data_IF_377369916250
#
_entry.id   IF_377369916250
#
_cell.length_a   1.000
_cell.length_b   1.000
_cell.length_c   1.000
_cell.angle_alpha   90.00
_cell.angle_beta   90.00
_cell.angle_gamma   90.00
#
_symmetry.space_group_name_H-M   'P 1'
#
loop_
_entity.id
_entity.type
_entity.pdbx_description
1 polymer ?
#
# COMPACT_ATOMS: atom_id res chain seq x y z
N UNK A 1 11.93 33.74 39.60
CA UNK A 1 10.88 32.45 38.94
C UNK A 1 11.13 31.83 37.65
N UNK A 2 12.21 32.07 37.60
CA UNK A 2 12.71 30.95 36.01
C UNK A 2 13.77 29.97 36.35
N UNK A 3 13.91 29.49 37.40
CA UNK A 3 14.95 28.21 37.52
C UNK A 3 14.84 26.90 38.06
N UNK A 4 13.53 26.75 38.31
CA UNK A 4 12.67 26.08 38.54
C UNK A 4 12.22 24.35 37.56
N UNK A 5 12.54 24.98 36.90
CA UNK A 5 11.67 24.02 35.15
C UNK A 5 12.59 22.85 34.82
N UNK A 6 13.75 22.73 35.44
CA UNK A 6 14.99 22.33 34.59
C UNK A 6 15.59 20.82 35.51
N UNK A 7 14.68 20.09 36.56
CA UNK A 7 15.21 19.64 37.48
C UNK A 7 14.21 18.04 37.40
N UNK A 8 13.68 17.64 36.34
CA UNK A 8 13.09 16.21 36.20
C UNK A 8 13.06 15.57 34.32
N UNK A 9 14.38 16.28 33.55
CA UNK A 9 14.72 15.69 32.59
C UNK A 9 15.55 14.25 32.42
N UNK A 10 14.92 13.52 33.51
CA UNK A 10 15.87 12.33 33.36
C UNK A 10 15.75 11.65 31.79
N UNK A 11 16.93 11.56 31.64
CA UNK A 11 17.33 10.92 29.93
C UNK A 11 16.62 10.12 29.39
N UNK A 12 14.91 10.40 28.87
CA UNK A 12 14.09 9.72 27.79
C UNK A 12 14.97 8.73 27.42
N UNK A 13 15.19 7.59 27.14
CA UNK A 13 15.82 6.79 26.99
C UNK A 13 15.01 6.67 25.05
N UNK A 14 15.75 7.01 24.11
CA UNK A 14 15.12 7.00 22.85
C UNK A 14 14.52 5.62 22.54
N UNK A 15 13.51 4.95 21.95
CA UNK A 15 12.97 3.79 21.72
C UNK A 15 12.78 3.70 20.26
N UNK A 16 12.98 4.74 19.03
CA UNK A 16 12.61 5.00 17.94
C UNK A 16 12.71 3.87 17.09
N UNK A 17 14.16 3.29 17.12
CA UNK A 17 14.33 2.11 15.93
C UNK A 17 13.57 0.72 16.87
N UNK A 18 12.79 0.08 18.26
CA UNK A 18 12.24 -0.58 18.51
C UNK A 18 10.86 -0.52 17.93
N UNK A 19 10.79 1.03 18.24
CA UNK A 19 9.38 1.23 17.33
C UNK A 19 9.12 0.73 15.78
N UNK A 20 10.14 1.57 15.27
CA UNK A 20 10.00 1.34 13.57
C UNK A 20 10.28 -0.12 13.34
N UNK A 21 10.98 -0.72 13.80
CA UNK A 21 11.34 -2.43 13.66
C UNK A 21 9.78 -3.09 14.27
N UNK A 22 9.13 -2.66 15.07
CA UNK A 22 8.13 -2.81 15.48
C UNK A 22 6.76 -3.29 14.51
N UNK A 23 6.93 -1.61 13.74
CA UNK A 23 5.98 -1.24 12.63
C UNK A 23 6.08 -2.03 11.38
N UNK A 24 7.60 -1.71 11.08
CA UNK A 24 7.84 -2.86 9.82
C UNK A 24 7.04 -4.66 10.14
N UNK A 25 7.19 -4.97 11.39
CA UNK A 25 7.06 -6.17 11.76
C UNK A 25 5.79 -6.13 11.28
N UNK A 26 4.67 -5.83 11.95
CA UNK A 26 3.22 -5.27 11.81
C UNK A 26 2.71 -5.28 10.39
N UNK A 27 3.48 -4.52 9.68
CA UNK A 27 3.37 -4.15 7.89
C UNK A 27 3.99 -5.52 7.28
N UNK A 28 4.94 -6.60 7.31
CA UNK A 28 5.02 -7.53 7.08
C UNK A 28 4.32 -8.74 7.41
N UNK A 29 3.50 -8.81 8.54
CA UNK A 29 2.32 -9.62 8.50
C UNK A 29 1.10 -9.43 8.00
N UNK A 30 0.67 -8.14 7.62
CA UNK A 30 -0.49 -7.09 7.30
C UNK A 30 0.08 -7.12 5.78
N UNK A 31 1.19 -7.13 5.29
CA UNK A 31 1.66 -7.82 3.70
C UNK A 31 0.69 -8.80 3.07
N UNK A 32 0.56 -9.65 3.96
CA UNK A 32 -0.54 -11.02 3.37
C UNK A 32 -1.57 -10.25 2.05
N UNK A 33 -1.81 -9.46 1.76
CA UNK A 33 -2.83 -8.83 0.91
C UNK A 33 -1.69 -9.17 -0.25
N UNK A 34 -1.06 -9.21 -0.70
CA UNK A 34 0.12 -8.83 -1.67
C UNK A 34 0.00 -10.11 -2.15
N UNK A 35 -0.10 -11.50 -1.32
CA UNK A 35 -0.23 -12.69 -1.62
C UNK A 35 -1.46 -13.53 -2.06
N UNK A 36 -1.93 -12.61 -2.25
CA UNK A 36 -3.94 -13.61 -2.54
C UNK A 36 -3.84 -13.85 -3.77
N UNK A 37 -2.65 -13.64 -4.94
CA UNK A 37 -2.72 -14.81 -5.90
C UNK A 37 -1.96 -15.81 -5.56
N UNK A 38 -1.24 -16.35 -4.79
CA UNK A 38 -1.51 -17.85 -3.64
C UNK A 38 -2.15 -17.64 -3.26
N UNK A 39 -2.91 -17.36 -2.53
CA UNK A 39 -4.19 -17.64 -2.22
C UNK A 39 -5.29 -17.99 -2.82
N UNK A 40 -5.48 -17.40 -4.06
CA UNK A 40 -6.37 -17.81 -4.79
C UNK A 40 -5.96 -18.66 -6.26
N UNK A 41 -4.69 -19.04 -6.25
CA UNK A 41 -4.32 -20.50 -6.96
C UNK A 41 -4.69 -21.51 -6.40
N UNK A 42 -4.21 -21.57 -4.74
CA UNK A 42 -4.53 -22.83 -4.10
C UNK A 42 -6.06 -23.14 -3.99
N UNK A 43 -6.83 -22.20 -4.75
CA UNK A 43 -8.45 -23.06 -4.51
C UNK A 43 -8.87 -23.57 -5.16
N UNK A 44 -9.62 -24.99 -4.62
CA UNK A 44 -9.84 -26.04 -5.04
C UNK A 44 -10.97 -25.81 -6.01
N UNK A 45 -10.45 -26.80 -7.28
CA UNK A 45 -11.15 -26.78 -8.54
C UNK A 45 -12.58 -27.24 -8.43
N UNK A 46 -13.10 -28.32 -7.43
CA UNK A 46 -14.06 -28.60 -6.83
C UNK A 46 -15.32 -27.66 -6.13
N UNK A 47 -14.37 -26.24 -5.76
CA UNK A 47 -14.76 -25.09 -5.47
C UNK A 47 -15.77 -24.76 -6.40
N UNK A 48 -15.78 -24.86 -7.35
CA UNK A 48 -16.11 -24.12 -8.49
C UNK A 48 -16.22 -22.26 -8.72
N UNK A 49 -14.91 -22.01 -8.28
CA UNK A 49 -14.56 -21.02 -8.39
C UNK A 49 -14.90 -20.28 -9.84
N UNK A 50 -15.16 -19.22 -9.95
CA UNK A 50 -14.69 -18.16 -11.39
C UNK A 50 -13.47 -17.51 -10.69
N UNK A 51 -13.13 -16.97 -11.98
CA UNK A 51 -12.04 -15.67 -11.64
C UNK A 51 -12.68 -14.47 -11.24
N UNK A 52 -14.07 -14.14 -11.59
CA UNK A 52 -14.49 -13.20 -10.74
C UNK A 52 -14.59 -13.32 -9.19
N UNK A 53 -15.16 -14.56 -8.72
CA UNK A 53 -15.28 -15.09 -7.52
C UNK A 53 -14.16 -15.15 -6.71
N UNK A 54 -13.14 -15.29 -7.50
CA UNK A 54 -11.66 -15.28 -6.90
C UNK A 54 -11.40 -13.65 -6.56
N UNK A 55 -11.77 -12.84 -7.39
CA UNK A 55 -11.01 -11.36 -7.77
C UNK A 55 -12.09 -10.57 -6.53
N UNK A 56 -13.26 -10.99 -5.70
CA UNK A 56 -14.02 -10.25 -5.05
C UNK A 56 -13.06 -9.99 -3.57
N UNK A 57 -12.93 -11.03 -3.08
CA UNK A 57 -12.56 -10.87 -1.69
C UNK A 57 -11.31 -10.08 -1.88
N UNK A 58 -10.51 -9.73 -2.19
CA UNK A 58 -8.86 -8.87 -2.67
C UNK A 58 -9.64 -7.68 -2.73
N UNK A 59 -10.46 -7.33 -3.73
CA UNK A 59 -11.08 -6.01 -4.17
C UNK A 59 -11.87 -5.27 -2.90
N UNK A 60 -12.75 -6.22 -2.32
CA UNK A 60 -13.32 -5.62 -1.20
C UNK A 60 -12.09 -5.49 0.24
N UNK A 61 -11.03 -6.11 0.35
CA UNK A 61 -10.09 -5.77 1.16
C UNK A 61 -9.28 -4.73 0.95
N UNK A 62 -9.20 -4.03 -0.33
CA UNK A 62 -8.70 -3.20 -1.14
C UNK A 62 -9.58 -1.87 -0.42
N UNK A 63 -10.70 -1.86 -0.62
CA UNK A 63 -12.05 -0.41 -0.89
C UNK A 63 -11.99 -0.48 0.50
N UNK A 64 -12.13 -1.56 1.27
CA UNK A 64 -12.14 -1.25 2.96
C UNK A 64 -10.76 -1.31 3.82
N UNK A 65 -9.73 -1.14 3.21
CA UNK A 65 -8.62 -1.15 3.46
C UNK A 65 -7.92 0.24 4.32
N UNK A 66 -8.64 1.04 2.40
CA UNK A 66 -8.65 2.52 2.01
C UNK A 66 -9.70 3.35 3.16
N UNK A 67 -10.75 2.66 3.22
CA UNK A 67 -11.85 3.74 3.76
C UNK A 67 -11.39 3.98 5.35
N UNK A 68 -11.06 2.32 5.71
CA UNK A 68 -11.01 2.54 7.46
C UNK A 68 -9.30 3.15 7.82
N UNK A 69 -8.75 2.93 6.49
CA UNK A 69 -6.94 3.27 7.33
C UNK A 69 -7.39 5.44 7.39
N UNK A 70 -8.77 5.83 7.11
CA UNK A 70 -9.04 7.38 7.57
C UNK A 70 -9.33 7.91 9.13
N UNK A 71 -10.23 6.62 9.76
CA UNK A 71 -10.70 6.86 10.70
C UNK A 71 -9.40 6.05 11.81
N UNK A 72 -8.55 5.21 11.11
CA UNK A 72 -7.92 4.39 12.24
C UNK A 72 -6.49 5.89 12.36
N UNK A 73 -6.65 6.20 11.51
CA UNK A 73 -5.47 7.05 12.00
C UNK A 73 -6.03 8.26 13.12
N UNK A 74 -6.87 8.65 12.74
CA UNK A 74 -7.57 9.32 13.76
C UNK A 74 -7.90 8.60 15.54
N UNK A 75 -7.96 7.48 15.08
CA UNK A 75 -8.36 6.27 16.24
C UNK A 75 -6.62 6.55 17.04
N UNK A 76 -6.14 5.82 16.58
CA UNK A 76 -4.51 6.20 16.73
C UNK A 76 -3.89 7.12 17.60
N UNK A 77 -4.20 8.41 17.16
CA UNK A 77 -3.99 9.79 17.63
C UNK A 77 -4.48 10.55 18.88
N UNK A 78 -6.20 9.39 19.40
CA UNK A 78 -6.63 9.97 20.08
C UNK A 78 -6.52 8.47 21.27
N UNK A 79 -6.25 7.39 21.14
CA UNK A 79 -6.65 5.91 22.27
C UNK A 79 -5.19 5.50 21.66
N UNK A 80 -4.07 5.87 21.16
CA UNK A 80 -2.79 5.09 21.00
C UNK A 80 -3.04 4.13 20.05
N UNK A 81 -1.44 4.10 19.57
CA UNK A 81 -0.96 2.99 18.33
C UNK A 81 -1.03 1.46 18.65
N UNK A 82 -0.81 1.03 20.37
CA UNK A 82 -1.22 0.21 20.54
C UNK A 82 -2.75 -0.81 20.27
N UNK A 83 -3.86 -0.04 20.62
CA UNK A 83 -4.73 -0.43 20.78
C UNK A 83 -5.18 -0.59 19.34
N UNK A 84 -5.12 0.73 18.28
CA UNK A 84 -5.49 0.30 17.17
C UNK A 84 -4.82 -0.69 16.23
N UNK A 85 -3.84 -0.86 16.54
CA UNK A 85 -2.73 -2.04 15.57
C UNK A 85 -3.17 -3.42 16.32
N UNK A 86 -3.45 -3.76 17.69
CA UNK A 86 -3.81 -4.31 17.97
C UNK A 86 -5.26 -5.26 17.22
N UNK A 87 -6.53 -4.00 17.50
CA UNK A 87 -7.77 -4.13 16.37
C UNK A 87 -7.30 -4.47 15.23
N UNK A 88 -6.25 -4.32 14.66
CA UNK A 88 -5.90 -4.95 13.03
C UNK A 88 -5.35 -6.06 13.22
N UNK A 89 -4.37 -6.70 14.21
CA UNK A 89 -4.10 -7.70 14.01
C UNK A 89 -5.36 -8.66 14.48
N UNK A 90 -6.27 -8.63 15.06
CA UNK A 90 -7.15 -9.51 15.88
C UNK A 90 -8.29 -9.19 14.58
N UNK A 91 -8.64 -8.23 13.51
CA UNK A 91 -9.40 -8.23 12.46
C UNK A 91 -9.19 -9.16 11.53
N UNK A 92 -7.17 -9.42 10.97
CA UNK A 92 -6.90 -10.24 10.51
C UNK A 92 -6.99 -11.43 10.80
N UNK A 93 -6.55 -11.33 12.07
CA UNK A 93 -6.52 -13.05 12.76
C UNK A 93 -8.34 -14.08 12.26
N UNK A 94 -9.03 -13.06 12.92
CA UNK A 94 -10.44 -13.28 12.91
C UNK A 94 -10.75 -13.68 11.39
N UNK A 95 -10.90 -13.01 10.65
CA UNK A 95 -10.95 -12.74 9.29
C UNK A 95 -10.54 -13.75 8.23
N UNK A 96 -9.35 -14.05 8.61
CA UNK A 96 -8.50 -15.25 8.31
C UNK A 96 -8.77 -16.58 8.62
N UNK A 97 -9.27 -16.51 9.99
CA UNK A 97 -9.99 -17.73 10.43
C UNK A 97 -11.31 -17.72 10.45
N UNK A 98 -12.48 -17.00 9.82
CA UNK A 98 -13.21 -17.48 8.99
C UNK A 98 -13.55 -17.70 7.78
N UNK A 99 -12.12 -16.66 6.99
CA UNK A 99 -12.28 -17.40 5.69
C UNK A 99 -11.44 -19.12 5.44
N UNK A 100 -11.05 -19.47 6.77
CA UNK A 100 -10.81 -20.82 6.59
C UNK A 100 -11.88 -21.66 6.78
N UNK A 101 -12.65 -21.38 7.62
CA UNK A 101 -13.67 -22.17 7.62
C UNK A 101 -14.91 -22.88 6.48
N UNK A 102 -14.71 -21.74 5.56
CA UNK A 102 -15.86 -21.37 4.43
C UNK A 102 -15.01 -22.24 3.07
N UNK A 103 -16.00 -22.11 2.32
CA UNK A 103 -15.75 -23.00 0.63
C UNK A 103 -16.09 -21.96 -0.31
N UNK A 104 -17.06 -21.00 0.45
CA UNK A 104 -18.15 -20.19 -0.51
C UNK A 104 -16.92 -19.08 -0.76
N UNK A 105 -17.51 -18.63 -2.25
CA UNK A 105 -17.10 -16.66 -2.25
C UNK A 105 -17.01 -15.79 -1.20
N UNK A 106 -18.38 -15.83 -0.88
CA UNK A 106 -18.92 -14.96 0.26
C UNK A 106 -18.23 -14.90 0.95
N UNK A 107 -18.43 -16.33 2.03
CA UNK A 107 -17.47 -16.21 3.27
C UNK A 107 -15.40 -15.82 3.04
N UNK A 108 -15.34 -15.96 1.86
CA UNK A 108 -14.00 -15.25 1.92
C UNK A 108 -13.74 -14.14 1.85
N UNK A 109 -15.00 -13.26 1.10
CA UNK A 109 -15.20 -11.84 1.12
C UNK A 109 -15.38 -11.28 2.15
N UNK A 110 -16.49 -12.02 3.27
CA UNK A 110 -16.27 -11.08 4.27
C UNK A 110 -14.83 -11.28 5.59
N UNK A 111 -14.53 -13.10 4.94
CA UNK A 111 -13.58 -13.14 6.40
C UNK A 111 -11.88 -12.52 5.62
N UNK A 112 -11.65 -12.32 4.21
CA UNK A 112 -10.53 -11.76 4.29
C UNK A 112 -10.91 -10.21 3.69
N UNK A 113 -11.64 -9.73 2.60
CA UNK A 113 -12.05 -8.78 2.12
C UNK A 113 -12.47 -7.86 3.00
N UNK A 114 -13.69 -7.92 4.56
CA UNK A 114 -14.08 -7.59 5.15
C UNK A 114 -13.42 -7.17 6.56
N UNK A 115 -13.25 -8.87 7.09
CA UNK A 115 -12.19 -8.40 8.24
C UNK A 115 -10.67 -8.43 7.84
N UNK A 116 -10.30 -8.52 7.01
CA UNK A 116 -9.10 -8.55 6.44
C UNK A 116 -8.63 -7.10 6.16
N UNK A 117 -9.54 -6.64 4.95
CA UNK A 117 -9.16 -5.34 4.62
C UNK A 117 -9.40 -4.28 5.68
N UNK A 118 -10.11 -4.13 7.34
CA UNK A 118 -10.53 -3.15 8.14
C UNK A 118 -9.16 -3.91 8.91
N UNK A 119 -8.72 -4.60 9.26
CA UNK A 119 -7.53 -5.25 10.24
C UNK A 119 -6.39 -4.45 9.52
N UNK A 120 -6.03 -4.92 7.98
CA UNK A 120 -5.01 -3.98 7.26
C UNK A 120 -5.32 -2.14 7.33
N UNK A 121 -6.31 -1.77 7.71
CA UNK A 121 -6.64 -0.05 7.49
C UNK A 121 -6.03 0.02 8.77
N UNK A 122 -6.28 -0.84 10.21
CA UNK A 122 -5.93 -0.30 11.23
C UNK A 122 -4.57 -0.69 11.49
N UNK A 123 -4.17 -1.52 11.41
CA UNK A 123 -2.86 -2.06 11.17
C UNK A 123 -1.75 -0.90 10.69
N UNK A 124 -1.96 -0.71 9.19
CA UNK A 124 -1.58 -0.25 8.69
C UNK A 124 -1.34 1.52 9.32
N UNK A 125 -2.16 2.36 9.53
CA UNK A 125 -2.00 3.47 9.55
C UNK A 125 -1.65 3.59 11.31
N UNK A 126 -1.44 2.96 11.42
CA UNK A 126 -0.56 2.68 13.38
C UNK A 126 0.79 2.05 13.54
N UNK A 127 1.27 2.11 12.54
CA UNK A 127 2.39 1.53 12.41
C UNK A 127 3.53 2.28 12.19
N UNK A 128 3.41 3.72 11.16
CA UNK A 128 4.34 4.57 10.77
C UNK A 128 4.26 5.87 11.57
N UNK A 129 3.10 6.42 12.27
CA UNK A 129 2.89 7.62 12.84
C UNK A 129 4.02 7.43 14.32
N UNK A 130 3.48 6.45 15.12
CA UNK A 130 4.41 6.40 16.39
C UNK A 130 5.73 6.00 16.21
N UNK A 131 6.43 5.65 15.30
CA UNK A 131 7.84 5.64 14.96
C UNK A 131 8.87 7.34 14.36
N UNK A 132 7.80 7.57 13.41
CA UNK A 132 8.13 8.60 13.18
C UNK A 132 8.74 10.18 13.93
N UNK A 133 7.75 9.78 15.00
CA UNK A 133 7.81 10.93 16.16
C UNK A 133 8.58 11.19 17.32
N UNK A 134 9.83 9.97 16.91
CA UNK A 134 11.25 9.57 17.91
C UNK A 134 12.17 10.19 16.83
N UNK A 135 12.29 10.53 15.88
CA UNK A 135 13.09 11.08 14.96
C UNK A 135 12.88 12.42 14.43
N UNK A 136 14.19 12.80 14.69
CA UNK A 136 14.09 14.37 13.75
C UNK A 136 13.66 14.40 12.40
N UNK A 137 13.07 15.62 12.07
CA UNK A 137 12.77 15.48 10.72
C UNK A 137 13.21 14.58 9.71
N UNK A 138 14.72 15.71 9.94
CA UNK A 138 15.64 15.15 8.76
C UNK A 138 15.50 13.26 8.36
N UNK A 139 15.10 12.62 9.64
CA UNK A 139 15.28 11.43 9.29
C UNK A 139 13.66 10.65 9.38
N UNK A 140 12.58 11.40 9.30
CA UNK A 140 11.26 10.94 8.80
C UNK A 140 11.17 9.97 8.01
N UNK A 141 11.60 10.67 6.81
CA UNK A 141 11.38 10.01 5.17
C UNK A 141 12.30 7.95 5.56
N UNK A 142 13.08 8.14 5.81
CA UNK A 142 13.87 7.30 6.05
C UNK A 142 13.04 6.31 6.73
N UNK A 143 12.67 6.31 8.31
CA UNK A 143 11.65 5.73 9.16
C UNK A 143 10.40 5.48 8.55
N UNK A 144 9.70 6.09 8.11
CA UNK A 144 8.92 5.73 7.20
C UNK A 144 8.59 4.98 6.19
N UNK A 145 9.83 5.29 5.51
CA UNK A 145 9.94 4.33 4.09
C UNK A 145 10.29 2.74 4.92
N UNK A 146 11.06 2.70 5.82
CA UNK A 146 11.46 1.10 6.59
C UNK A 146 9.81 0.37 7.06
N UNK A 147 9.28 1.13 7.51
CA UNK A 147 8.29 0.85 8.61
C UNK A 147 7.00 0.01 7.04
N UNK A 148 6.92 1.07 6.14
CA UNK A 148 6.19 0.73 4.91
C UNK A 148 6.87 0.12 3.95
N UNK A 149 7.87 -0.33 4.01
CA UNK A 149 8.68 -0.85 2.93
C UNK A 149 8.07 -2.49 3.68
N UNK A 150 7.70 -2.82 4.73
CA UNK A 150 7.45 -3.73 5.49
C UNK A 150 6.19 -4.72 4.65
N UNK A 151 5.43 -3.43 4.59
CA UNK A 151 4.11 -4.04 4.02
C UNK A 151 4.06 -4.56 2.06
N UNK A 152 5.72 -4.11 1.02
CA UNK A 152 5.83 -3.91 0.63
C UNK A 152 6.63 -5.32 -0.27
N UNK A 153 7.22 -5.89 0.96
CA UNK A 153 8.42 -6.95 0.79
C UNK A 153 7.77 -8.21 1.48
N UNK A 154 6.65 -7.88 1.91
CA UNK A 154 5.87 -9.28 3.00
C UNK A 154 5.78 -10.69 2.03
N UNK A 155 5.52 -10.16 0.86
CA UNK A 155 5.31 -11.51 0.08
C UNK A 155 6.55 -12.10 -0.80
N UNK A 156 7.52 -12.03 0.00
CA UNK A 156 8.73 -11.95 -0.32
C UNK A 156 8.89 -13.21 0.78
N UNK A 157 8.87 -13.88 2.00
CA UNK A 157 9.11 -14.59 2.68
C UNK A 157 7.00 -15.22 2.74
N UNK A 158 5.77 -14.55 2.26
CA UNK A 158 4.54 -15.07 3.05
C UNK A 158 4.48 -15.84 1.23
N UNK A 159 4.52 -15.10 0.52
CA UNK A 159 4.21 -16.13 -0.83
C UNK A 159 5.17 -17.85 -0.68
N UNK A 160 5.90 -17.68 -0.47
CA UNK A 160 6.86 -19.25 -1.22
C UNK A 160 6.21 -19.69 0.96
N UNK A 161 5.88 -19.59 1.66
CA UNK A 161 5.48 -19.96 3.25
C UNK A 161 4.06 -20.47 2.65
N UNK A 162 2.77 -19.67 2.18
CA UNK A 162 1.09 -19.70 1.48
C UNK A 162 1.89 -21.14 0.68
N UNK A 163 2.76 -21.20 -0.23
CA UNK A 163 2.75 -22.36 -1.11
C UNK A 163 2.87 -23.25 -0.69
N UNK A 164 3.91 -23.78 0.35
CA UNK A 164 4.73 -24.65 0.84
C UNK A 164 3.15 -24.92 1.75
N UNK A 165 2.29 -24.48 2.61
CA UNK A 165 1.40 -24.62 4.00
C UNK A 165 0.68 -25.40 2.91
N UNK A 166 -0.06 -24.82 1.56
CA UNK A 166 -0.95 -25.49 1.17
C UNK A 166 -0.64 -26.50 0.41
N UNK A 167 0.48 -26.65 -0.11
CA UNK A 167 1.20 -28.23 -0.74
C UNK A 167 1.00 -29.08 -0.11
N UNK A 168 1.93 -28.97 1.53
CA UNK A 168 1.62 -29.93 2.79
C UNK A 168 0.34 -30.37 3.26
N UNK A 169 -0.50 -29.10 3.69
CA UNK A 169 -1.60 -29.84 4.31
C UNK A 169 -3.29 -29.34 3.36
N UNK A 170 -3.78 -28.46 3.48
CA UNK A 170 -4.80 -27.90 2.96
C UNK A 170 -4.48 -26.20 2.13
N UNK A 171 -5.18 -25.56 1.42
CA UNK A 171 -5.67 -24.09 1.41
C UNK A 171 -6.29 -23.78 2.66
N UNK A 172 -7.14 -24.45 3.14
CA UNK A 172 -8.18 -24.18 4.47
C UNK A 172 -7.27 -24.15 5.58
N UNK A 173 -6.47 -24.83 6.26
CA UNK A 173 -5.32 -25.33 6.77
C UNK A 173 -4.36 -23.95 7.19
N UNK A 174 -3.80 -24.05 6.04
CA UNK A 174 -2.57 -23.02 5.66
C UNK A 174 -3.04 -21.69 6.07
N UNK A 175 -4.59 -20.57 5.37
CA UNK A 175 -5.24 -19.67 6.00
C UNK A 175 -5.13 -19.54 7.25
N UNK A 176 -5.79 -20.84 7.88
CA UNK A 176 -6.06 -20.16 9.50
C UNK A 176 -4.82 -20.29 10.04
N UNK A 177 -3.78 -20.96 9.70
CA UNK A 177 -2.62 -20.89 10.43
C UNK A 177 -1.89 -19.73 10.36
N UNK A 178 -2.06 -19.02 9.37
CA UNK A 178 -1.30 -18.24 8.86
C UNK A 178 -2.11 -16.76 9.86
N UNK A 179 -3.76 -17.07 9.83
CA UNK A 179 -4.67 -16.44 10.60
C UNK A 179 -4.06 -16.02 12.23
N UNK A 180 -3.94 -17.29 12.51
CA UNK A 180 -3.72 -17.62 14.12
C UNK A 180 -2.51 -16.93 13.96
N UNK A 181 -1.33 -17.14 13.28
CA UNK A 181 -0.31 -16.09 13.42
C UNK A 181 0.31 -15.17 13.31
N UNK A 182 -0.27 -14.71 12.19
CA UNK A 182 -0.56 -12.89 12.38
C UNK A 182 -1.41 -12.28 13.39
N UNK A 183 -1.88 -12.73 13.96
CA UNK A 183 -3.34 -12.29 15.13
C UNK A 183 -2.20 -12.75 16.19
N UNK A 184 -1.45 -13.44 16.28
CA UNK A 184 -0.70 -13.05 17.40
C UNK A 184 0.88 -12.26 17.51
N UNK A 185 1.17 -12.45 16.33
CA UNK A 185 2.23 -11.62 15.85
C UNK A 185 2.05 -10.23 15.59
N UNK A 186 1.27 -9.67 15.16
CA UNK A 186 0.68 -8.51 15.18
C UNK A 186 0.33 -7.94 16.38
N UNK A 187 -0.08 -8.67 17.08
CA UNK A 187 -0.92 -8.20 18.94
C UNK A 187 0.90 -7.87 19.62
N UNK A 188 1.85 -9.15 19.82
CA UNK A 188 2.53 -9.07 20.22
C UNK A 188 3.61 -8.11 19.80
N UNK A 189 4.06 -7.65 18.37
CA UNK A 189 4.97 -6.30 18.12
C UNK A 189 3.63 -5.31 18.90
N UNK A 190 2.44 -5.23 18.70
CA UNK A 190 1.32 -3.89 18.93
C UNK A 190 2.07 -3.27 20.18
N UNK A 191 2.13 -4.23 21.17
CA UNK A 191 2.82 -3.53 22.65
C UNK A 191 4.06 -3.14 22.34
N UNK A 192 5.51 -3.58 21.14
CA UNK A 192 6.08 -2.34 21.60
C UNK A 192 5.94 -1.07 20.64
N UNK A 193 4.52 -0.74 19.97
CA UNK A 193 4.27 0.95 19.77
C UNK A 193 4.41 1.78 20.66
N UNK A 194 4.98 2.57 20.71
CA UNK A 194 5.25 3.91 21.97
C UNK A 194 5.18 4.93 21.36
N UNK A 195 4.13 5.95 21.17
CA UNK A 195 4.84 7.21 20.91
C UNK A 195 5.82 8.01 21.82
N UNK A 196 6.42 8.73 21.51
CA UNK A 196 7.53 9.59 22.39
C UNK A 196 6.06 10.49 23.83
N UNK A 197 6.95 10.90 25.07
CA UNK A 197 5.83 11.57 26.09
C UNK A 197 6.09 12.89 25.17
N UNK A 198 4.69 13.62 25.81
CA UNK A 198 4.35 15.07 25.30
C UNK A 198 6.18 15.88 25.91
N UNK A 199 6.92 16.78 24.44
CA UNK A 199 7.72 17.56 24.99
C UNK A 199 8.73 16.75 24.36
N UNK A 200 9.01 15.82 24.35
CA UNK A 200 10.13 15.10 23.50
C UNK A 200 10.56 15.76 22.21
N UNK A 201 12.01 15.72 22.58
CA UNK A 201 12.97 16.80 21.22
C UNK A 201 13.84 15.53 21.19
N UNK A 202 13.52 15.17 19.70
CA UNK A 202 14.61 14.16 19.24
C UNK A 202 15.82 14.55 18.78
N UNK A 203 16.89 13.64 19.71
CA UNK A 203 18.39 14.46 19.36
C UNK A 203 18.69 15.05 17.79
N UNK A 204 19.16 16.16 17.70
CA UNK A 204 19.50 16.74 16.18
C UNK A 204 18.42 17.15 15.85
N UNK A 205 17.11 17.82 16.20
CA UNK A 205 16.42 18.56 15.84
C UNK A 205 16.64 19.73 15.83
N UNK A 206 16.61 20.62 14.96
CA UNK A 206 16.78 22.28 15.15
C UNK A 206 16.18 22.99 15.76
N UNK A 207 16.85 24.19 16.98
CA UNK A 207 15.87 24.68 17.60
C UNK A 207 14.46 25.17 17.22
N UNK A 208 13.76 25.11 17.35
CA UNK A 208 11.67 26.05 16.89
C UNK A 208 12.61 27.67 16.76
N UNK A 209 12.95 27.64 15.91
CA UNK A 209 13.06 29.28 15.82
C UNK A 209 13.77 29.53 14.38
N UNK A 210 14.65 28.16 14.02
CA UNK A 210 15.38 28.32 12.49
C UNK A 210 14.65 27.66 11.56
N UNK A 211 13.16 28.22 11.27
CA UNK A 211 12.49 28.36 9.75
C UNK A 211 13.06 28.92 8.55
N UNK A 212 13.86 28.21 8.19
CA UNK A 212 14.25 28.45 6.29
C UNK A 212 13.00 29.37 6.71
N UNK A 213 13.08 30.51 6.02
CA UNK A 213 12.43 31.77 5.00
C UNK A 213 12.23 31.38 3.73
N UNK A 214 11.44 29.85 3.34
CA UNK A 214 11.06 29.44 2.35
C UNK A 214 9.98 29.33 1.85
N UNK A 215 9.18 29.96 1.35
CA UNK A 215 7.53 30.18 0.53
C UNK A 215 6.35 30.02 1.62
N UNK A 216 5.34 30.48 2.07
CA UNK A 216 4.67 30.31 2.62
C UNK A 216 4.02 29.24 1.52
N UNK A 217 3.67 27.91 2.23
CA UNK A 217 3.49 26.91 1.55
C UNK A 217 2.06 26.40 2.09
N UNK A 218 0.99 26.75 1.53
CA UNK A 218 -0.38 27.14 1.62
C UNK A 218 -1.10 25.75 2.07
N UNK A 219 -1.43 25.89 3.66
CA UNK A 219 -1.80 24.32 4.35
C UNK A 219 -3.51 24.32 3.98
N UNK A 220 -3.93 23.42 3.49
CA UNK A 220 -5.33 23.45 2.62
C UNK A 220 -5.76 22.84 3.82
N UNK A 221 -7.38 23.32 4.32
CA UNK A 221 -8.47 22.35 5.39
C UNK A 221 -8.61 20.87 4.38
N UNK A 222 -8.96 19.91 5.16
CA UNK A 222 -9.86 18.95 4.46
C UNK A 222 -10.86 19.38 3.56
N UNK A 223 -11.75 20.35 4.03
CA UNK A 223 -12.89 20.27 2.94
C UNK A 223 -12.38 21.59 1.85
N UNK A 224 -11.03 22.04 1.58
CA UNK A 224 -10.66 22.96 0.60
C UNK A 224 -10.26 22.22 -0.14
N UNK A 225 -9.85 20.79 -0.27
CA UNK A 225 -9.07 20.00 -0.96
C UNK A 225 -10.18 19.69 -2.06
N UNK A 226 -11.69 19.13 -1.46
CA UNK A 226 -12.44 18.97 -2.15
C UNK A 226 -12.97 20.02 -3.41
N UNK A 227 -12.64 21.05 -3.00
CA UNK A 227 -13.32 22.00 -3.58
C UNK A 227 -12.12 22.39 -5.00
N UNK A 228 -10.50 20.97 -4.71
CA UNK A 228 -9.85 21.58 -6.35
C UNK A 228 -9.90 20.49 -7.16
N UNK A 229 -9.89 20.99 -8.27
CA UNK A 229 -9.70 20.03 -9.25
C UNK A 229 -8.16 19.25 -9.54
N UNK A 230 -7.35 19.69 -8.56
CA UNK A 230 -6.06 18.97 -8.50
C UNK A 230 -6.27 17.43 -7.73
N UNK A 231 -7.20 17.81 -6.83
CA UNK A 231 -7.72 16.25 -6.26
C UNK A 231 -8.08 15.13 -6.97
N UNK A 232 -9.27 16.09 -7.37
CA UNK A 232 -9.68 14.59 -8.61
C UNK A 232 -8.83 14.24 -9.71
N UNK A 233 -8.08 14.84 -9.96
CA UNK A 233 -6.67 14.70 -10.77
C UNK A 233 -5.66 13.58 -10.43
N UNK A 234 -5.50 13.98 -9.24
CA UNK A 234 -4.56 13.36 -8.30
C UNK A 234 -5.05 12.17 -8.05
N UNK A 235 -6.22 12.30 -7.52
CA UNK A 235 -7.13 11.10 -7.48
C UNK A 235 -7.46 10.07 -8.62
N UNK A 236 -7.78 10.51 -9.65
CA UNK A 236 -7.60 9.90 -10.69
C UNK A 236 -6.51 9.21 -11.01
N UNK A 237 -5.61 9.52 -10.79
CA UNK A 237 -3.85 9.53 -11.36
C UNK A 237 -3.31 8.18 -10.72
N UNK A 238 -3.66 8.57 -9.41
CA UNK A 238 -3.37 7.48 -8.58
C UNK A 238 -4.59 6.34 -8.37
N UNK A 239 -5.55 6.20 -9.02
CA UNK A 239 -6.73 5.15 -8.90
C UNK A 239 -6.01 4.67 -9.94
N UNK A 240 -5.65 4.83 -11.20
CA UNK A 240 -4.70 4.42 -12.49
C UNK A 240 -3.63 3.31 -12.48
N UNK A 241 -2.80 3.99 -11.57
CA UNK A 241 -1.37 3.88 -11.28
C UNK A 241 -1.20 2.59 -10.23
N UNK A 242 -2.05 2.63 -9.25
CA UNK A 242 -2.37 1.77 -7.91
C UNK A 242 -3.00 0.58 -8.27
N UNK A 243 -4.60 0.77 -9.25
CA UNK A 243 -5.00 -0.38 -9.63
C UNK A 243 -4.21 -0.91 -10.73
N UNK A 244 -3.54 -0.42 -11.52
CA UNK A 244 -3.08 -1.33 -12.59
C UNK A 244 -2.16 -2.15 -11.58
N UNK A 245 -1.54 -1.88 -11.10
CA UNK A 245 -0.46 -2.58 -10.06
C UNK A 245 -1.12 -3.34 -9.26
N UNK A 246 -2.10 -3.38 -8.53
CA UNK A 246 -3.01 -4.07 -8.01
C UNK A 246 -3.58 -5.46 -8.27
N UNK A 247 -4.15 -5.02 -9.88
CA UNK A 247 -4.70 -5.82 -10.60
C UNK A 247 -3.39 -7.13 -10.87
N UNK A 248 -2.62 -6.65 -11.44
CA UNK A 248 -1.54 -7.65 -11.61
C UNK A 248 -0.79 -8.04 -10.57
N UNK A 249 -0.50 -7.55 -9.31
CA UNK A 249 -0.69 -8.52 -7.84
C UNK A 249 -1.38 -9.72 -7.74
N UNK A 250 -2.75 -9.07 -7.53
CA UNK A 250 -3.85 -10.07 -7.69
C UNK A 250 -3.82 -11.55 -8.61
N UNK A 251 -3.25 -11.21 -10.11
CA UNK A 251 -3.09 -12.37 -10.71
C UNK A 251 -2.10 -12.65 -11.12
N UNK A 252 -0.75 -12.46 -10.72
CA UNK A 252 0.54 -12.79 -11.11
C UNK A 252 0.72 -14.43 -11.39
N UNK A 253 0.23 -15.50 -9.90
CA UNK A 253 0.81 -16.39 -9.93
C UNK A 253 -0.26 -17.20 -11.08
N UNK A 254 -1.49 -16.47 -11.66
CA UNK A 254 -2.29 -17.05 -12.91
C UNK A 254 -1.73 -16.71 -14.20
N UNK A 255 -1.74 -15.92 -14.31
CA UNK A 255 -0.50 -15.02 -15.54
C UNK A 255 0.50 -16.15 -15.40
N UNK A 256 1.14 -15.91 -14.94
CA UNK A 256 2.82 -16.92 -15.27
C UNK A 256 2.48 -18.37 -15.34
N UNK A 257 1.26 -18.81 -15.00
CA UNK A 257 0.78 -19.98 -15.21
C UNK A 257 0.09 -20.25 -16.55
N UNK A 258 -0.96 -19.61 -16.84
CA UNK A 258 -1.73 -19.63 -18.00
C UNK A 258 -0.78 -18.88 -19.27
N UNK A 259 -0.32 -17.87 -19.09
CA UNK A 259 0.17 -17.38 -20.36
C UNK A 259 1.48 -17.57 -20.57
N UNK A 260 2.58 -17.70 -19.78
CA UNK A 260 3.59 -18.47 -19.19
C UNK A 260 4.26 -19.63 -19.55
N UNK A 261 3.37 -20.29 -18.64
CA UNK A 261 3.35 -21.93 -18.12
C UNK A 261 4.44 -22.17 -17.55
N UNK A 262 4.49 -21.30 -16.85
CA UNK A 262 5.49 -21.23 -14.83
C UNK A 262 4.78 -21.62 -13.96
N UNK A 263 5.02 -22.64 -13.52
CA UNK A 263 4.29 -23.42 -12.31
C UNK A 263 4.72 -22.85 -11.22
N UNK A 264 6.39 -22.06 -10.63
CA UNK A 264 6.68 -21.19 -9.42
C UNK A 264 6.28 -20.01 -9.84
N UNK A 265 4.89 -19.65 -10.12
CA UNK A 265 4.60 -18.03 -10.38
C UNK A 265 4.66 -17.27 -8.83
N UNK A 266 4.99 -18.16 -7.59
CA UNK A 266 4.95 -17.82 -6.44
C UNK A 266 6.39 -16.71 -6.46
N UNK A 267 7.43 -17.24 -7.00
CA UNK A 267 8.49 -16.52 -7.19
C UNK A 267 8.42 -15.11 -7.95
N UNK A 268 7.64 -15.26 -9.12
CA UNK A 268 7.51 -14.31 -9.36
C UNK A 268 6.48 -13.12 -8.49
N UNK A 269 5.57 -13.34 -7.48
CA UNK A 269 5.50 -12.88 -6.77
C UNK A 269 6.15 -11.56 -5.37
N UNK A 270 7.06 -13.07 -5.53
CA UNK A 270 8.48 -12.32 -4.00
C UNK A 270 9.42 -11.56 -4.92
N UNK A 271 9.41 -11.36 -6.80
CA UNK A 271 10.09 -10.36 -7.22
C UNK A 271 9.54 -9.39 -7.13
N UNK A 272 8.03 -9.32 -7.86
CA UNK A 272 7.35 -8.37 -7.62
C UNK A 272 7.55 -7.15 -6.79
N UNK A 273 7.25 -7.94 -4.83
CA UNK A 273 7.49 -7.32 -3.99
C UNK A 273 8.50 -6.70 -3.74
N UNK A 274 9.90 -7.39 -3.97
CA UNK A 274 11.01 -6.66 -4.11
C UNK A 274 11.17 -5.43 -5.21
N UNK A 275 10.36 -5.58 -6.34
CA UNK A 275 10.60 -4.60 -6.99
C UNK A 275 9.87 -3.57 -6.49
N UNK A 276 8.59 -3.94 -5.88
CA UNK A 276 7.52 -2.77 -4.93
C UNK A 276 8.36 -2.32 -3.76
N UNK A 277 9.49 -3.06 -3.48
CA UNK A 277 10.28 -2.22 -1.93
C UNK A 277 10.85 -1.08 -2.57
N UNK A 278 11.93 -1.50 -4.06
CA UNK A 278 12.79 -0.73 -4.10
C UNK A 278 12.51 0.39 -5.04
N UNK A 279 11.66 -0.33 -6.08
CA UNK A 279 10.40 1.26 -6.59
C UNK A 279 10.46 2.42 -5.58
N UNK A 280 9.93 2.63 -4.49
CA UNK A 280 9.21 3.63 -3.43
C UNK A 280 10.64 4.86 -2.93
N UNK A 281 11.92 3.69 -3.07
CA UNK A 281 13.39 4.43 -3.00
C UNK A 281 13.24 4.94 -4.26
N UNK A 282 13.68 4.51 -5.05
CA UNK A 282 14.15 4.73 -6.56
C UNK A 282 13.25 6.19 -7.06
N UNK A 283 12.11 5.69 -7.43
CA UNK A 283 10.70 7.28 -7.42
C UNK A 283 10.80 7.97 -6.46
N UNK A 284 11.09 7.98 -5.08
CA UNK A 284 11.32 8.93 -4.44
C UNK A 284 12.68 9.60 -4.68
N UNK A 285 13.58 9.35 -4.77
CA UNK A 285 14.75 10.32 -4.85
C UNK A 285 14.88 10.35 -6.38
N UNK A 286 14.20 9.89 -6.95
CA UNK A 286 14.48 10.51 -8.61
C UNK A 286 13.60 11.42 -9.11
N UNK A 287 12.21 11.50 -8.01
CA UNK A 287 11.54 12.68 -7.82
C UNK A 287 11.70 14.02 -7.56
N UNK A 288 12.90 13.80 -6.35
CA UNK A 288 13.47 14.95 -5.42
C UNK A 288 14.58 15.46 -6.62
N UNK A 289 14.83 14.80 -7.48
CA UNK A 289 16.13 15.33 -9.05
C UNK A 289 15.26 15.92 -9.41
N UNK A 290 14.26 15.07 -11.04
CA UNK A 290 13.62 15.67 -11.60
C UNK A 290 12.23 16.10 -11.98
N UNK A 291 11.69 15.82 -10.58
CA UNK A 291 10.89 16.65 -10.16
C UNK A 291 9.28 15.78 -10.38
N UNK A 292 8.26 15.89 -9.19
CA UNK A 292 7.38 14.84 -9.05
C UNK A 292 6.32 14.52 -10.38
N UNK A 293 6.45 15.26 -11.31
CA UNK A 293 5.37 15.17 -12.57
C UNK A 293 6.52 14.60 -13.51
N UNK A 294 7.39 14.33 -13.58
CA UNK A 294 8.31 14.11 -14.65
C UNK A 294 8.54 12.23 -14.15
N UNK A 295 8.71 12.55 -13.42
CA UNK A 295 9.13 10.71 -12.35
C UNK A 295 7.53 10.22 -12.56
N UNK A 296 6.31 10.87 -12.32
CA UNK A 296 4.73 10.09 -12.19
C UNK A 296 5.01 9.88 -13.77
N UNK A 297 5.09 10.63 -14.94
CA UNK A 297 4.98 10.33 -16.30
C UNK A 297 5.84 9.41 -16.69
N UNK A 298 7.04 9.45 -16.48
CA UNK A 298 7.86 7.99 -16.56
C UNK A 298 7.39 6.46 -16.30
N UNK A 299 7.03 6.52 -14.61
CA UNK A 299 6.42 5.67 -14.33
C UNK A 299 5.15 5.27 -15.21
N UNK A 300 4.28 6.12 -15.64
CA UNK A 300 3.26 5.71 -16.01
C UNK A 300 3.47 5.15 -17.38
N UNK A 301 3.77 5.98 -18.16
CA UNK A 301 4.28 5.41 -19.62
C UNK A 301 5.10 3.77 -19.65
N UNK A 302 6.21 3.94 -18.90
CA UNK A 302 6.96 2.26 -18.10
C UNK A 302 5.83 1.10 -18.13
N UNK A 303 4.88 1.39 -16.67
CA UNK A 303 3.76 0.75 -16.41
C UNK A 303 3.31 0.28 -17.79
N UNK A 304 1.98 0.95 -18.40
CA UNK A 304 1.61 1.01 -19.76
C UNK A 304 2.59 0.15 -20.77
N UNK A 305 3.97 0.70 -21.04
CA UNK A 305 4.89 -0.70 -21.81
C UNK A 305 4.75 -1.58 -21.95
N UNK A 306 4.70 -2.20 -20.27
CA UNK A 306 5.17 -3.59 -19.31
C UNK A 306 4.23 -4.04 -19.55
N UNK A 307 2.15 -3.70 -19.87
CA UNK A 307 1.56 -4.38 -19.19
C UNK A 307 1.00 -4.52 -21.14
N UNK A 308 1.32 -3.88 -21.96
CA UNK A 308 1.66 -4.07 -23.27
C UNK A 308 2.31 -5.64 -23.82
N UNK A 309 3.82 -5.24 -23.11
CA UNK A 309 4.80 -6.58 -22.93
C UNK A 309 3.99 -8.07 -22.53
N UNK A 310 3.11 -7.65 -21.42
CA UNK A 310 2.33 -8.82 -20.99
C UNK A 310 1.16 -9.60 -21.62
N UNK A 311 0.70 -8.64 -22.33
CA UNK A 311 -0.14 -8.57 -23.59
C UNK A 311 0.13 -9.62 -24.64
N UNK A 312 1.51 -9.78 -25.23
CA UNK A 312 2.03 -10.34 -26.23
C UNK A 312 3.13 -12.03 -25.49
N UNK A 313 3.10 -11.99 -24.02
CA UNK A 313 3.70 -12.93 -23.43
C UNK A 313 3.10 -14.30 -23.70
N UNK A 314 3.46 -14.68 -24.45
CA UNK A 314 2.08 -16.44 -24.88
C UNK A 314 3.41 -17.16 -24.57
N UNK A 315 2.83 -18.80 -23.89
CA UNK A 315 3.79 -19.69 -23.85
C UNK A 315 4.49 -19.95 -25.45
N UNK A 316 5.86 -20.11 -24.84
CA UNK A 316 6.59 -20.51 -25.88
C UNK A 316 7.15 -19.45 -26.06
N UNK A 317 6.55 -17.71 -25.96
CA UNK A 317 7.51 -16.78 -26.70
C UNK A 317 8.85 -16.32 -25.65
N UNK A 318 9.70 -15.66 -25.98
CA UNK A 318 10.47 -14.91 -25.90
C UNK A 318 10.77 -14.56 -24.23
N UNK A 319 8.97 -13.86 -24.31
CA UNK A 319 9.01 -13.12 -23.06
C UNK A 319 7.77 -13.98 -21.88
N UNK A 320 7.80 -15.19 -22.39
CA UNK A 320 7.40 -16.00 -21.42
C UNK A 320 8.47 -16.71 -20.63
N UNK A 321 9.49 -16.69 -21.35
CA UNK A 321 11.10 -16.92 -20.37
C UNK A 321 11.00 -16.22 -19.00
N UNK A 322 11.36 -17.52 -17.90
CA UNK A 322 10.78 -17.10 -16.60
C UNK A 322 11.97 -15.83 -15.97
N UNK A 323 13.30 -16.20 -16.74
CA UNK A 323 14.28 -14.55 -16.42
C UNK A 323 13.38 -13.19 -16.75
N UNK A 324 12.92 -13.16 -18.09
CA UNK A 324 12.50 -12.14 -18.60
C UNK A 324 10.89 -11.52 -17.78
N UNK A 325 9.94 -12.85 -17.51
CA UNK A 325 9.25 -12.26 -16.68
C UNK A 325 9.08 -12.00 -15.04
N UNK A 326 10.35 -12.37 -15.07
CA UNK A 326 10.90 -11.80 -13.70
C UNK A 326 11.66 -10.53 -13.26
N UNK A 327 11.96 -10.13 -14.63
CA UNK A 327 12.61 -8.73 -14.95
C UNK A 327 11.10 -7.93 -15.14
N UNK A 328 10.09 -8.25 -16.05
CA UNK A 328 8.59 -7.50 -15.97
C UNK A 328 8.16 -7.50 -14.75
N UNK A 329 7.80 -8.54 -13.70
CA UNK A 329 7.34 -8.72 -12.72
C UNK A 329 7.84 -7.79 -11.75
N UNK A 330 9.20 -7.71 -11.60
CA UNK A 330 9.77 -6.34 -10.71
C UNK A 330 9.59 -5.22 -11.30
N UNK A 331 9.46 -4.82 -12.40
CA UNK A 331 9.26 -3.23 -12.65
C UNK A 331 8.04 -3.26 -12.87
N UNK A 332 7.12 -3.97 -13.01
CA UNK A 332 5.44 -3.98 -12.88
C UNK A 332 5.45 -3.38 -10.79
N UNK A 333 6.26 -4.08 -9.88
CA UNK A 333 6.27 -4.08 -9.03
C UNK A 333 6.96 -2.39 -8.86
N UNK A 334 7.98 -2.11 -9.32
CA UNK A 334 8.67 -0.77 -9.22
C UNK A 334 8.29 0.17 -8.97
N UNK A 335 6.99 0.78 -10.15
CA UNK A 335 6.31 0.87 -10.80
C UNK A 335 4.90 1.55 -9.71
N UNK A 336 4.41 0.22 -9.35
CA UNK A 336 3.49 -0.09 -8.13
C UNK A 336 4.11 0.94 -7.00
N UNK A 337 5.15 0.44 -6.32
CA UNK A 337 5.96 0.85 -5.27
C UNK A 337 6.21 2.45 -5.73
N UNK A 338 6.46 3.21 -6.84
CA UNK A 338 6.66 4.29 -7.01
C UNK A 338 5.56 5.20 -6.57
N UNK A 339 4.08 5.12 -7.20
CA UNK A 339 3.15 5.33 -6.92
C UNK A 339 2.49 6.07 -4.89
N UNK A 340 3.24 4.75 -4.29
CA UNK A 340 3.22 4.73 -2.71
C UNK A 340 4.27 6.03 -2.40
N UNK A 341 5.28 6.09 -2.61
CA UNK A 341 5.86 6.89 -2.53
C UNK A 341 6.06 8.75 -3.28
N UNK A 342 5.64 8.55 -4.78
CA UNK A 342 4.80 9.58 -5.55
C UNK A 342 3.64 10.54 -4.93
N UNK A 343 2.66 9.44 -4.63
CA UNK A 343 1.56 10.32 -4.12
C UNK A 343 1.44 10.70 -2.53
N UNK A 344 2.25 10.43 -1.81
CA UNK A 344 2.04 10.98 -0.24
C UNK A 344 3.05 13.12 -0.84
N UNK A 345 4.18 12.32 -1.49
CA UNK A 345 4.80 13.76 -1.78
C UNK A 345 4.21 14.47 -2.26
N UNK A 346 3.57 14.90 -3.70
CA UNK A 346 2.61 15.19 -4.25
C UNK A 346 1.37 16.13 -3.35
N UNK A 347 1.13 15.28 -2.62
CA UNK A 347 0.03 15.57 -1.74
C UNK A 347 0.13 16.76 -0.68
N UNK A 348 1.53 16.10 -0.38
CA UNK A 348 2.30 17.12 0.67
C UNK A 348 2.62 18.75 0.09
N UNK A 349 3.10 18.20 -1.37
CA UNK A 349 4.05 19.62 -1.78
C UNK A 349 2.10 20.42 -2.77
N UNK A 350 1.33 19.87 -2.73
CA UNK A 350 -0.33 20.71 -3.21
C UNK A 350 -0.81 21.46 -2.24
N UNK A 351 -1.07 20.31 -0.94
CA UNK A 351 -1.87 21.06 0.08
C UNK A 351 -1.61 20.58 1.46
N UNK A 352 -0.08 21.22 1.54
CA UNK A 352 0.67 21.16 2.95
C UNK A 352 0.90 20.28 3.59
N UNK A 353 1.29 20.63 4.70
CA UNK A 353 1.53 19.73 5.90
C UNK A 353 0.89 19.93 7.20
N UNK A 354 0.52 20.77 7.21
CA UNK A 354 -0.59 20.73 8.68
C UNK A 354 -1.91 19.70 8.99
N UNK A 355 -2.24 19.69 8.03
CA UNK A 355 -3.59 18.47 7.59
C UNK A 355 -3.18 17.18 6.83
N UNK A 356 -2.05 17.04 6.41
CA UNK A 356 -1.29 15.90 5.74
C UNK A 356 -2.00 15.01 5.58
N UNK A 357 -2.14 14.32 7.59
CA UNK A 357 -2.49 13.05 7.14
C UNK A 357 -4.37 12.47 6.93
N UNK A 358 -4.99 13.58 7.04
CA UNK A 358 -6.09 14.08 6.03
C UNK A 358 -6.44 13.79 5.06
N UNK A 359 -5.54 14.73 4.34
CA UNK A 359 -5.87 15.41 2.91
C UNK A 359 -5.20 13.78 2.09
N UNK A 360 -4.10 13.44 2.41
CA UNK A 360 -3.74 12.16 1.54
C UNK A 360 -4.04 11.24 2.21
N UNK A 361 -4.88 11.11 3.30
CA UNK A 361 -6.18 9.98 3.57
C UNK A 361 -7.44 9.99 2.30
N UNK A 362 -7.57 11.08 2.25
CA UNK A 362 -8.53 10.92 1.05
C UNK A 362 -8.27 11.03 -0.09
N UNK A 363 -6.90 10.92 -0.93
CA UNK A 363 -6.40 10.47 -1.63
C UNK A 363 -6.12 9.69 -1.65
N UNK A 364 -5.77 8.80 -0.94
CA UNK A 364 -4.95 7.63 -0.67
C UNK A 364 -6.94 6.69 -1.04
N UNK A 365 -7.58 6.74 -0.95
CA UNK A 365 -9.00 6.41 -1.70
C UNK A 365 -9.26 5.63 -2.72
N UNK A 366 -8.43 6.60 -3.89
CA UNK A 366 -7.99 6.33 -4.88
C UNK A 366 -7.30 4.98 -5.30
N UNK A 367 -6.33 4.46 -4.38
CA UNK A 367 -5.65 3.62 -4.35
C UNK A 367 -6.70 2.53 -3.99
N UNK A 368 -7.68 2.40 -3.00
CA UNK A 368 -8.90 1.54 -2.37
C UNK A 368 -9.58 1.08 -3.67
N UNK A 369 -10.26 2.41 -4.25
CA UNK A 369 -11.14 2.37 -5.49
C UNK A 369 -10.52 1.49 -6.72
N UNK A 370 -8.84 2.26 -7.09
CA UNK A 370 -7.98 1.41 -8.16
C UNK A 370 -8.15 -0.23 -7.64
N UNK A 371 -7.81 -0.48 -6.93
CA UNK A 371 -7.65 -2.37 -6.42
C UNK A 371 -8.94 -2.75 -6.11
N UNK A 372 -10.21 -2.39 -6.46
CA UNK A 372 -11.68 -2.18 -6.12
C UNK A 372 -11.98 -2.82 -7.86
N UNK A 373 -11.68 -2.08 -8.65
CA UNK A 373 -12.33 -1.84 -10.09
C UNK A 373 -11.19 -3.29 -10.65
N UNK A 374 -10.19 -2.67 -10.71
CA UNK A 374 -9.18 -3.08 -11.72
C UNK A 374 -9.03 -4.85 -11.54
N UNK A 375 -8.52 -5.40 -10.55
CA UNK A 375 -8.94 -6.98 -10.63
C UNK A 375 -10.25 -7.51 -10.57
N UNK A 376 -11.30 -6.76 -10.32
CA UNK A 376 -12.36 -7.32 -10.56
C UNK A 376 -12.98 -7.14 -12.25
N UNK A 377 -12.29 -6.26 -12.81
CA UNK A 377 -12.55 -6.43 -14.15
C UNK A 377 -11.46 -6.94 -14.83
N UNK A 378 -10.64 -7.49 -14.25
CA UNK A 378 -9.89 -8.13 -14.90
C UNK A 378 -10.18 -9.76 -14.72
N UNK A 379 -10.96 -10.41 -13.78
CA UNK A 379 -11.32 -11.29 -12.80
C UNK A 379 -12.50 -11.70 -14.43
N UNK A 380 -13.67 -10.83 -14.34
CA UNK A 380 -15.08 -10.65 -15.40
C UNK A 380 -14.02 -10.89 -16.92
N UNK A 381 -13.31 -10.28 -17.25
CA UNK A 381 -12.62 -10.41 -18.53
C UNK A 381 -12.17 -11.40 -18.83
N UNK A 382 -11.57 -12.20 -17.78
CA UNK A 382 -11.25 -13.65 -18.05
C UNK A 382 -11.97 -14.62 -17.72
N UNK A 383 -12.99 -14.59 -17.15
CA UNK A 383 -14.19 -15.20 -17.63
C UNK A 383 -14.95 -15.65 -18.59
N UNK A 384 -14.90 -14.40 -19.50
CA UNK A 384 -15.89 -14.36 -20.42
C UNK A 384 -14.97 -14.61 -21.53
N UNK A 385 -13.39 -14.17 -21.86
CA UNK A 385 -12.25 -14.15 -22.77
C UNK A 385 -11.57 -15.26 -22.95
N UNK A 386 -11.28 -15.63 -21.40
CA UNK A 386 -10.18 -16.54 -21.46
C UNK A 386 -8.90 -16.22 -21.75
N UNK A 387 -8.61 -14.75 -21.51
CA UNK A 387 -7.53 -14.33 -21.81
C UNK A 387 -7.42 -13.48 -20.67
N UNK A 388 -6.40 -12.35 -20.50
CA UNK A 388 -5.87 -11.22 -19.78
C UNK A 388 -5.62 -10.07 -20.45
N UNK A 389 -5.57 -10.37 -21.49
CA UNK A 389 -5.54 -9.12 -22.93
C UNK A 389 -5.98 -8.03 -22.68
N UNK A 390 -7.27 -8.46 -22.71
CA UNK A 390 -8.57 -7.05 -22.19
C UNK A 390 -7.88 -5.74 -21.20
N UNK A 391 -8.07 -6.71 -20.04
CA UNK A 391 -7.35 -6.05 -18.70
C UNK A 391 -6.50 -5.36 -19.13
N UNK A 392 -5.41 -5.77 -19.66
CA UNK A 392 -3.77 -4.91 -19.76
C UNK A 392 -4.41 -3.95 -20.44
N UNK A 393 -4.84 -3.95 -21.80
CA UNK A 393 -5.53 -2.99 -23.32
C UNK A 393 -5.94 -1.65 -22.13
N UNK A 394 -7.18 -2.06 -21.19
CA UNK A 394 -7.64 -1.32 -20.65
C UNK A 394 -6.78 -0.18 -19.40
N UNK A 395 -6.03 -0.98 -18.71
CA UNK A 395 -5.49 -0.86 -17.62
C UNK A 395 -4.05 0.29 -18.70
N UNK A 396 -3.82 -0.25 -19.87
CA UNK A 396 -2.51 1.22 -20.42
C UNK A 396 -3.42 2.00 -20.80
N UNK A 397 -4.96 1.69 -21.17
CA UNK A 397 -4.67 3.08 -21.62
C UNK A 397 -5.02 3.89 -20.56
N UNK A 398 -6.21 3.73 -19.53
CA UNK A 398 -5.90 4.13 -18.51
C UNK A 398 -4.23 5.23 -17.52
N UNK A 399 -3.71 4.35 -18.07
CA UNK A 399 -2.12 4.93 -17.43
C UNK A 399 -1.58 6.02 -18.57
N UNK A 400 -1.87 5.68 -19.75
CA UNK A 400 -1.24 6.63 -20.63
C UNK A 400 -2.35 7.88 -20.16
N UNK A 401 -3.66 7.74 -20.03
CA UNK A 401 -4.86 9.29 -19.22
C UNK A 401 -4.18 9.35 -18.41
N UNK A 402 -3.57 8.33 -17.35
CA UNK A 402 -2.78 9.60 -15.88
C UNK A 402 -1.55 9.81 -16.54
N UNK A 403 -0.69 9.52 -17.38
CA UNK A 403 0.43 10.01 -17.82
C UNK A 403 0.21 11.27 -18.37
N UNK A 404 -0.81 11.30 -19.07
CA UNK A 404 -0.96 13.10 -19.95
C UNK A 404 -1.49 14.06 -18.82
N UNK A 405 -2.24 13.60 -18.14
CA UNK A 405 -2.82 14.31 -16.70
C UNK A 405 -1.65 14.70 -16.24
N UNK A 406 -0.41 14.07 -15.87
CA UNK A 406 0.75 14.95 -15.56
C UNK A 406 0.93 16.32 -15.95
N UNK A 407 1.31 16.71 -17.30
CA UNK A 407 1.19 17.69 -17.80
C UNK A 407 0.42 18.87 -17.38
N UNK A 408 -0.85 18.57 -17.08
CA UNK A 408 -1.93 19.67 -16.65
C UNK A 408 -2.40 19.58 -15.25
N UNK A 409 -1.46 18.48 -14.53
CA UNK A 409 -1.78 18.97 -12.78
C UNK A 409 -0.55 19.97 -12.43
N UNK A 410 -0.94 21.33 -12.06
CA UNK A 410 -0.23 22.25 -10.96
C UNK A 410 -1.02 22.65 -9.92
N UNK A 411 0.33 22.92 -8.88
CA UNK A 411 -0.17 23.14 -7.59
C UNK A 411 -0.83 24.19 -7.36
N UNK A 412 -2.17 23.96 -6.80
CA UNK A 412 -3.52 24.96 -6.39
C UNK A 412 -3.07 26.15 -5.50
N UNK A 413 -3.56 27.18 -6.15
CA UNK A 413 -3.34 28.63 -5.73
C UNK A 413 -4.50 28.85 -4.44
N UNK A 414 -4.30 28.75 -3.69
CA UNK A 414 -5.08 29.24 -2.38
C UNK A 414 -5.70 30.62 -2.59
N UNK A 415 -6.93 30.47 -2.96
CA UNK A 415 -7.56 31.88 -3.44
C UNK A 415 -7.98 32.49 -1.75
N UNK A 416 -6.93 33.45 -1.70
CA UNK A 416 -6.97 34.53 -0.52
C UNK A 416 -8.40 35.25 -0.66
N UNK A 417 -9.38 34.92 -0.14
CA UNK A 417 -10.75 35.66 -0.35
C UNK A 417 -10.09 37.15 0.52
N UNK A 418 -9.93 38.00 -0.23
CA UNK A 418 -9.50 39.61 0.50
C UNK A 418 -11.48 39.32 1.09
N UNK A 419 -11.20 39.26 2.44
CA UNK A 419 -12.43 39.93 3.54
C UNK A 419 -12.42 41.35 3.39
N UNK A 420 -12.88 41.91 2.38
CA UNK A 420 -13.17 43.35 1.96
C UNK A 420 -14.08 43.90 3.45
N UNK A 421 -13.11 44.24 3.99
CA UNK A 421 -13.03 45.27 5.55
C UNK A 421 -14.57 46.38 5.14
#
# INVERSE_FOLDING_TARGET
MAQEVNLQQGTIRNLGWRVTFAGMGINLALGILYSWSVISKGIPVEWNWSESDKSWPYAIACIVFSIIMVPAGRMQDKIGPRIVASIGGLLVGIGLIIASQTTSPLGYMLGFGVFGGAGFGFGYASATPPAVKWFAAAKTGLIAGIVVAGFGLASVYIAPLTTWLIATLSLKTAVMILGIAFLIVVIALAQLLKTPPKGYIPAGSKPAGSTAVGSKKEDFLPKEVFGTAQFYMLWFMYACGAGAGLMIISKMTKIADKQAGISLGFILVAVLAIGNGAGRIIAGTLSDKIGRKATMFICFIMQAVLFILLSLTVKGSVLAKAPILAIVSALIGANYGANLSLFPSVTKDYFGLKNFGMNYGFVFTAWGVGGFILPLLAGKLYDKYQTFEYAYYVASILLVLAAVMTFFVKPPQHLIKEEKS
#
